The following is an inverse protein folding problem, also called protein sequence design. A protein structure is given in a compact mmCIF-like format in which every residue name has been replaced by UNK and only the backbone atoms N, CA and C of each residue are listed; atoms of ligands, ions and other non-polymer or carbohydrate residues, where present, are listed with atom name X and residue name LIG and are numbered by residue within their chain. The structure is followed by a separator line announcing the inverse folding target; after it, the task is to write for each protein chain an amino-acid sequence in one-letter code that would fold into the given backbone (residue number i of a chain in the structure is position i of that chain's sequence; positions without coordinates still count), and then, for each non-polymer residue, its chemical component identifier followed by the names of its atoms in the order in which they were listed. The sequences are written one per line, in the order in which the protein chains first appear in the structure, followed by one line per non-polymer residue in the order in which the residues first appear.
data_IF_691282466937
#
_entry.id   IF_691282466937
#
_cell.length_a   1.000
_cell.length_b   1.000
_cell.length_c   1.000
_cell.angle_alpha   90.00
_cell.angle_beta   90.00
_cell.angle_gamma   90.00
#
_symmetry.space_group_name_H-M   'P 1'
#
loop_
_entity.id
_entity.type
_entity.pdbx_description
1 polymer ?
#
# COMPACT_ATOMS: atom_id res chain seq x y z
N UNK A 1 -42.73 -7.52 44.79
CA UNK A 1 -41.55 -7.02 44.02
C UNK A 1 -41.75 -5.96 43.24
N UNK A 2 -40.45 -5.27 43.19
CA UNK A 2 -40.42 -3.59 42.91
C UNK A 2 -40.24 -3.96 41.55
N UNK A 3 -40.74 -3.44 40.32
CA UNK A 3 -40.35 -2.16 39.39
C UNK A 3 -39.39 -1.46 39.57
N UNK A 4 -38.09 -1.25 38.87
CA UNK A 4 -37.42 -0.25 39.52
C UNK A 4 -37.24 0.68 37.67
N UNK A 5 -37.12 1.92 38.21
CA UNK A 5 -37.39 2.73 36.77
C UNK A 5 -35.93 2.78 36.31
N UNK A 6 -35.93 3.12 35.03
CA UNK A 6 -34.52 3.86 34.40
C UNK A 6 -34.42 5.15 35.17
N UNK A 7 -32.81 5.14 35.38
CA UNK A 7 -32.67 6.37 35.87
C UNK A 7 -30.99 6.67 34.89
N UNK A 8 -30.99 7.77 34.11
CA UNK A 8 -29.99 8.02 33.07
C UNK A 8 -29.01 8.51 33.76
N UNK A 9 -27.93 8.28 34.13
CA UNK A 9 -26.45 8.79 34.81
C UNK A 9 -25.73 9.11 33.43
N UNK A 10 -25.13 9.85 33.13
CA UNK A 10 -24.57 10.72 32.17
C UNK A 10 -23.06 11.08 33.21
N UNK A 11 -21.68 10.24 33.06
CA UNK A 11 -20.45 11.23 33.11
C UNK A 11 -19.78 10.13 33.33
N UNK A 12 -18.70 9.54 32.70
CA UNK A 12 -17.65 10.51 31.79
C UNK A 12 -16.44 10.42 32.70
N UNK A 13 -15.21 9.63 32.13
CA UNK A 13 -13.68 9.79 32.34
C UNK A 13 -13.15 8.68 32.82
N UNK A 14 -12.10 8.64 32.07
CA UNK A 14 -10.88 7.31 32.65
C UNK A 14 -11.18 5.71 32.32
N UNK A 15 -11.09 5.37 31.27
CA UNK A 15 -10.80 4.18 30.82
C UNK A 15 -9.28 4.09 30.18
N UNK A 16 -8.17 3.73 30.62
CA UNK A 16 -7.09 2.99 30.21
C UNK A 16 -7.26 1.76 29.11
N UNK A 17 -6.77 1.38 28.20
CA UNK A 17 -6.57 0.50 27.78
C UNK A 17 -7.07 -1.33 27.75
N UNK A 18 -8.22 -1.24 26.81
CA UNK A 18 -8.22 -2.70 26.09
C UNK A 18 -9.11 -2.40 25.16
N UNK A 19 -8.16 -2.00 24.33
CA UNK A 19 -9.01 -2.14 22.65
C UNK A 19 -7.99 -3.13 22.11
N UNK A 20 -8.36 -4.57 22.00
CA UNK A 20 -8.38 -5.23 21.22
C UNK A 20 -8.83 -5.19 19.54
N UNK A 21 -8.41 -4.17 19.05
CA UNK A 21 -8.53 -3.89 17.73
C UNK A 21 -7.41 -4.51 16.96
N UNK A 22 -6.72 -5.86 16.69
CA UNK A 22 -6.34 -6.03 15.69
C UNK A 22 -7.04 -6.11 14.75
N UNK A 23 -6.56 -4.61 14.06
CA UNK A 23 -6.72 -4.21 12.77
C UNK A 23 -5.83 -2.91 12.96
N UNK A 24 -4.36 -2.94 12.10
CA UNK A 24 -4.22 -1.86 11.58
C UNK A 24 -4.69 -1.13 10.86
N UNK A 25 -5.36 0.06 10.69
CA UNK A 25 -5.82 0.92 10.23
C UNK A 25 -4.71 1.66 8.44
N UNK A 26 -5.70 1.63 7.94
CA UNK A 26 -5.10 1.94 6.91
C UNK A 26 -5.00 1.04 5.33
N UNK A 27 -5.70 -0.02 4.83
CA UNK A 27 -5.03 -0.84 3.93
C UNK A 27 -6.99 -0.83 2.91
N UNK A 28 -7.61 0.64 3.03
CA UNK A 28 -8.62 0.34 2.32
C UNK A 28 -8.99 1.15 1.39
N UNK A 29 -8.87 1.81 0.09
CA UNK A 29 -9.15 2.37 -1.36
C UNK A 29 -8.04 3.02 -1.52
N UNK A 30 -6.50 2.41 -1.47
CA UNK A 30 -5.78 2.86 -2.67
C UNK A 30 -5.54 1.60 -2.81
N UNK A 31 -5.74 1.20 -4.61
CA UNK A 31 -5.53 0.35 -5.25
C UNK A 31 -3.96 -0.70 -5.01
N UNK A 32 -3.76 -1.45 -4.66
CA UNK A 32 -2.28 -2.24 -4.51
C UNK A 32 -1.09 -1.33 -5.69
N UNK A 33 -0.07 -0.81 -5.18
CA UNK A 33 0.69 -0.85 -6.62
C UNK A 33 0.75 -2.14 -7.96
N UNK A 34 0.89 -3.03 -7.07
CA UNK A 34 1.21 -4.16 -8.08
C UNK A 34 -0.34 -4.28 -8.58
N UNK A 35 -1.30 -3.84 -8.14
CA UNK A 35 -2.24 -4.45 -8.64
C UNK A 35 -2.74 -3.42 -9.62
N UNK A 36 -2.47 -2.22 -9.63
CA UNK A 36 -2.25 -1.03 -10.71
C UNK A 36 -1.44 -1.33 -12.09
N UNK A 37 -0.40 -1.58 -11.90
CA UNK A 37 0.79 -2.13 -13.00
C UNK A 37 -0.13 -3.81 -13.76
N UNK A 38 -0.60 -4.87 -12.50
CA UNK A 38 -1.18 -5.59 -13.51
C UNK A 38 -2.29 -5.62 -14.06
N UNK A 39 -3.05 -4.06 -13.65
CA UNK A 39 -5.15 -4.00 -14.45
C UNK A 39 -4.19 -3.14 -15.53
N UNK A 40 -2.74 -2.25 -15.69
CA UNK A 40 -2.53 -1.35 -16.93
C UNK A 40 -1.63 -2.67 -17.95
N UNK A 41 -1.52 -4.04 -17.88
CA UNK A 41 -1.51 -4.93 -18.82
C UNK A 41 -0.01 -5.56 -18.50
N UNK A 42 1.10 -5.56 -17.32
CA UNK A 42 2.09 -6.18 -17.27
C UNK A 42 1.19 -7.68 -17.10
N UNK A 43 1.94 -9.08 -17.87
CA UNK A 43 1.63 -10.04 -17.45
C UNK A 43 1.81 -10.54 -15.78
N UNK A 44 1.13 -11.29 -15.14
CA UNK A 44 1.87 -12.14 -13.88
C UNK A 44 3.17 -12.65 -13.89
N UNK A 45 3.38 -13.48 -14.77
CA UNK A 45 4.56 -13.99 -15.31
C UNK A 45 5.73 -12.96 -15.37
N UNK A 46 5.35 -11.98 -16.15
CA UNK A 46 6.56 -10.96 -16.55
C UNK A 46 6.69 -10.16 -15.05
N UNK A 47 5.85 -10.20 -14.14
CA UNK A 47 6.11 -9.39 -12.57
C UNK A 47 6.51 -10.34 -11.87
N UNK A 48 6.54 -11.39 -11.84
CA UNK A 48 7.49 -12.23 -10.68
C UNK A 48 8.32 -12.56 -11.24
N UNK A 49 8.82 -12.80 -13.13
CA UNK A 49 10.28 -12.87 -12.73
C UNK A 49 10.99 -11.56 -13.39
N UNK A 50 10.23 -10.51 -13.46
CA UNK A 50 10.95 -9.42 -14.10
C UNK A 50 12.00 -8.83 -12.72
N UNK A 51 13.43 -8.30 -12.89
CA UNK A 51 13.97 -7.75 -12.29
C UNK A 51 14.06 -6.37 -12.50
N UNK A 52 14.12 -5.50 -11.78
CA UNK A 52 14.34 -3.92 -11.44
C UNK A 52 14.67 -3.23 -12.78
N UNK A 53 15.36 -3.80 -13.89
CA UNK A 53 15.79 -3.19 -14.97
C UNK A 53 14.66 -3.57 -15.89
N UNK A 54 14.04 -4.60 -15.96
CA UNK A 54 12.78 -4.94 -17.11
C UNK A 54 11.31 -4.58 -16.58
N UNK A 55 11.59 -3.84 -15.44
CA UNK A 55 10.41 -3.37 -15.10
C UNK A 55 10.09 -2.15 -15.44
N UNK A 56 11.56 -0.90 -15.35
CA UNK A 56 12.06 0.10 -15.61
C UNK A 56 11.71 0.31 -17.21
N UNK A 57 11.97 -0.62 -18.18
CA UNK A 57 11.87 -0.50 -19.26
C UNK A 57 10.69 -0.47 -19.35
N UNK A 58 9.60 -1.49 -19.23
CA UNK A 58 7.87 -1.37 -19.11
C UNK A 58 7.51 -0.24 -18.64
N UNK A 59 7.75 0.36 -17.57
CA UNK A 59 7.45 1.48 -17.02
C UNK A 59 7.66 2.85 -17.98
N UNK A 60 8.93 2.66 -18.73
CA UNK A 60 8.63 3.96 -19.61
C UNK A 60 8.35 3.60 -21.05
N UNK A 61 7.89 2.29 -21.18
CA UNK A 61 6.95 2.31 -22.19
C UNK A 61 5.23 2.57 -21.59
N UNK A 62 5.43 2.33 -20.67
CA UNK A 62 3.95 2.41 -19.62
C UNK A 62 4.14 3.60 -18.88
N UNK A 63 4.17 5.26 -19.70
CA UNK A 63 4.47 6.07 -18.57
C UNK A 63 3.43 6.57 -17.74
N UNK A 64 2.44 6.62 -18.12
CA UNK A 64 1.32 7.05 -17.43
C UNK A 64 0.88 5.94 -16.19
N UNK A 65 1.14 4.85 -16.73
CA UNK A 65 1.56 3.81 -15.30
C UNK A 65 2.47 4.30 -13.91
N UNK A 66 3.51 4.82 -14.61
CA UNK A 66 4.66 5.24 -13.62
C UNK A 66 3.98 6.36 -12.83
N UNK A 67 3.40 7.49 -13.98
CA UNK A 67 3.08 8.79 -13.29
C UNK A 67 1.70 8.44 -12.13
N UNK A 68 1.01 7.69 -12.14
CA UNK A 68 0.20 7.05 -11.25
C UNK A 68 0.67 6.44 -10.09
N UNK A 69 1.50 5.55 -9.97
CA UNK A 69 2.07 5.03 -9.20
C UNK A 69 3.34 5.62 -8.21
N UNK A 70 3.64 6.64 -8.74
CA UNK A 70 5.10 7.50 -8.27
C UNK A 70 5.07 7.82 -7.26
N UNK A 71 3.90 8.42 -6.42
CA UNK A 71 3.33 9.25 -5.14
C UNK A 71 3.23 7.57 -4.10
N UNK A 72 2.64 6.96 -4.88
CA UNK A 72 2.63 5.91 -3.65
C UNK A 72 3.78 4.88 -3.76
N UNK A 73 4.65 4.45 -4.14
CA UNK A 73 6.23 4.34 -4.48
C UNK A 73 6.94 4.83 -3.66
N UNK A 74 7.05 6.10 -3.63
CA UNK A 74 7.55 7.28 -2.31
C UNK A 74 7.04 7.05 -1.27
N UNK A 75 6.02 6.95 -0.66
CA UNK A 75 5.92 6.34 0.43
C UNK A 75 5.68 5.15 0.65
N UNK A 76 6.49 3.87 -0.06
CA UNK A 76 5.92 2.46 0.03
C UNK A 76 7.54 2.46 0.05
N UNK A 77 8.71 3.11 -0.19
CA UNK A 77 9.84 2.62 0.09
C UNK A 77 10.09 2.62 1.39
N UNK A 78 10.98 1.31 1.43
CA UNK A 78 11.92 0.90 2.50
C UNK A 78 13.61 0.46 2.13
N UNK A 79 13.87 0.80 3.16
CA UNK A 79 15.40 -0.28 3.30
C UNK A 79 15.74 -1.43 3.29
N UNK A 80 14.73 -2.04 3.92
CA UNK A 80 15.04 -3.60 3.83
C UNK A 80 14.58 -4.17 3.04
N UNK A 81 15.96 -5.46 2.89
CA UNK A 81 16.34 -6.50 1.46
C UNK A 81 14.99 -7.10 1.11
N UNK A 82 14.37 -7.67 1.87
CA UNK A 82 12.75 -8.40 1.90
C UNK A 82 12.01 -8.10 1.14
N UNK A 83 11.67 -6.51 1.44
CA UNK A 83 10.86 -5.81 0.58
C UNK A 83 11.23 -5.31 -0.91
N UNK A 84 12.61 -4.74 -0.73
CA UNK A 84 13.46 -4.33 -2.17
C UNK A 84 13.49 -5.44 -3.13
N UNK A 85 13.25 -6.83 -2.52
CA UNK A 85 12.94 -8.31 -3.80
C UNK A 85 11.65 -8.59 -3.89
N UNK A 86 10.68 -7.68 -3.20
CA UNK A 86 9.26 -8.12 -3.46
C UNK A 86 8.69 -7.66 -4.37
N UNK A 87 7.87 -8.16 -4.64
CA UNK A 87 7.13 -7.33 -6.04
C UNK A 87 6.83 -5.66 -6.39
N UNK A 88 6.23 -5.68 -5.02
CA UNK A 88 5.93 -3.97 -4.89
C UNK A 88 7.46 -3.21 -4.45
N UNK A 89 8.25 -3.56 -4.05
CA UNK A 89 9.46 -3.16 -4.06
C UNK A 89 10.18 -3.06 -5.27
N UNK A 90 10.72 -4.26 -5.94
CA UNK A 90 10.91 -4.19 -7.42
C UNK A 90 10.12 -3.03 -8.31
N UNK A 91 9.07 -3.18 -8.74
CA UNK A 91 8.18 -2.11 -9.03
C UNK A 91 8.52 -0.70 -8.84
N UNK A 92 8.80 -0.17 -7.68
CA UNK A 92 8.91 1.18 -6.81
C UNK A 92 10.43 1.37 -7.02
N UNK A 93 11.57 0.17 -6.96
CA UNK A 93 12.90 0.77 -7.47
C UNK A 93 13.35 1.37 -8.95
N UNK A 94 12.06 0.54 -9.60
CA UNK A 94 12.20 0.44 -11.10
C UNK A 94 11.69 2.09 -11.69
N UNK A 95 10.71 2.62 -10.88
CA UNK A 95 9.94 3.86 -10.85
C UNK A 95 11.31 4.83 -10.46
N UNK A 96 11.50 4.79 -9.62
CA UNK A 96 12.64 5.59 -9.29
C UNK A 96 13.62 6.24 -10.22
N UNK A 97 14.22 4.48 -10.50
CA UNK A 97 15.12 4.61 -11.96
C UNK A 97 14.44 5.23 -12.92
N UNK A 98 13.34 5.41 -13.13
CA UNK A 98 12.54 5.87 -14.67
C UNK A 98 12.26 7.34 -14.58
N UNK A 99 12.52 7.87 -13.55
CA UNK A 99 12.40 9.69 -13.15
C UNK A 99 13.88 10.10 -13.26
N UNK A 100 14.70 9.67 -13.16
CA UNK A 100 16.29 9.97 -13.39
C UNK A 100 16.67 10.27 -14.41
N UNK A 101 15.99 9.51 -15.54
CA UNK A 101 15.75 9.21 -16.75
C UNK A 101 15.63 10.38 -17.75
N UNK A 102 14.34 11.42 -17.45
CA UNK A 102 13.60 12.32 -17.60
C UNK A 102 14.25 13.54 -17.35
#
# INVERSE_FOLDING_TARGET
MKRIYVAMAALICLVGCTSKSEQGSSESAQTSIVKQVKDAGVKEADLSKADVAGLQVWLMQHGDVAKNIAAQCKSAMKTDSVWQHSEEGRICLAEKGNGLVN
#
